data_IF_572921908668
#
_entry.id   IF_572921908668
#
_cell.length_a   1.000
_cell.length_b   1.000
_cell.length_c   1.000
_cell.angle_alpha   90.00
_cell.angle_beta   90.00
_cell.angle_gamma   90.00
#
_symmetry.space_group_name_H-M   'P 1'
#
loop_
_entity.id
_entity.type
_entity.pdbx_description
1 polymer ?
#
# COMPACT_ATOMS: atom_id res chain seq x y z
N UNK A 1 -24.98 -6.62 -13.56
CA UNK A 1 -24.10 -7.33 -12.68
C UNK A 1 -25.13 -8.69 -12.41
N UNK A 2 -24.42 -9.82 -12.79
CA UNK A 2 -25.24 -10.96 -12.08
C UNK A 2 -24.65 -11.40 -10.81
N UNK A 3 -26.32 -11.66 -10.05
CA UNK A 3 -25.98 -12.10 -8.89
C UNK A 3 -25.81 -13.72 -8.41
N UNK A 4 -24.33 -14.31 -8.19
CA UNK A 4 -24.27 -15.61 -8.43
C UNK A 4 -24.72 -16.00 -6.56
N UNK A 5 -25.54 -16.98 -6.64
CA UNK A 5 -25.49 -17.58 -5.25
C UNK A 5 -24.33 -18.68 -5.18
N UNK A 6 -23.99 -18.59 -3.98
CA UNK A 6 -22.66 -19.17 -3.46
C UNK A 6 -23.03 -19.87 -1.99
N UNK A 7 -22.86 -21.29 -1.89
CA UNK A 7 -23.33 -22.15 -0.29
C UNK A 7 -22.05 -22.09 0.02
N UNK A 8 -22.55 -21.70 1.60
CA UNK A 8 -21.02 -22.26 2.57
C UNK A 8 -21.38 -23.60 3.47
N UNK A 9 -20.12 -23.82 3.63
CA UNK A 9 -20.05 -25.70 3.96
C UNK A 9 -19.23 -25.48 5.35
N UNK A 10 -19.45 -26.43 5.59
CA UNK A 10 -18.73 -27.03 7.21
C UNK A 10 -17.40 -25.84 6.80
N UNK A 11 -16.91 -25.61 8.44
CA UNK A 11 -16.05 -24.74 8.36
C UNK A 11 -15.66 -23.45 8.02
N UNK A 12 -16.81 -22.69 7.46
CA UNK A 12 -16.71 -21.69 7.19
C UNK A 12 -16.49 -21.75 5.18
N UNK A 13 -15.99 -22.48 4.55
CA UNK A 13 -15.28 -22.50 3.34
C UNK A 13 -16.78 -22.55 2.39
N UNK A 14 -16.88 -21.18 1.74
CA UNK A 14 -17.39 -21.39 0.17
C UNK A 14 -16.53 -21.34 -0.95
N UNK A 15 -17.71 -22.24 -1.93
CA UNK A 15 -16.88 -22.36 -3.31
C UNK A 15 -17.45 -20.69 -4.16
N UNK A 16 -16.13 -20.88 -5.11
CA UNK A 16 -16.23 -20.07 -5.74
C UNK A 16 -16.39 -20.77 -7.09
N UNK A 17 -17.78 -20.16 -8.06
CA UNK A 17 -18.23 -20.84 -9.35
C UNK A 17 -16.68 -20.62 -10.58
N UNK A 18 -16.90 -21.81 -11.28
CA UNK A 18 -15.92 -21.77 -12.35
C UNK A 18 -15.83 -20.60 -12.98
N UNK A 19 -16.69 -19.77 -13.44
CA UNK A 19 -16.84 -18.47 -14.07
C UNK A 19 -16.37 -17.40 -13.58
N UNK A 20 -16.44 -17.42 -12.14
CA UNK A 20 -16.19 -16.18 -11.05
C UNK A 20 -14.48 -16.40 -11.08
N UNK A 21 -13.63 -17.61 -11.18
CA UNK A 21 -12.44 -17.69 -11.17
C UNK A 21 -12.08 -17.36 -11.79
N UNK A 22 -12.27 -17.52 -13.04
CA UNK A 22 -11.80 -17.27 -15.01
C UNK A 22 -12.05 -15.91 -15.16
N UNK A 23 -12.95 -14.98 -14.64
CA UNK A 23 -13.30 -13.65 -14.77
C UNK A 23 -12.28 -13.04 -14.04
N UNK A 24 -12.11 -13.47 -13.12
CA UNK A 24 -10.77 -12.61 -12.14
C UNK A 24 -9.66 -12.84 -12.31
N UNK A 25 -9.32 -14.15 -12.83
CA UNK A 25 -8.04 -14.50 -13.12
C UNK A 25 -7.48 -15.74 -11.96
N UNK A 26 -8.52 -16.29 -11.02
CA UNK A 26 -8.09 -17.11 -9.61
C UNK A 26 -7.79 -18.58 -10.50
N UNK A 27 -6.66 -19.01 -9.69
CA UNK A 27 -6.01 -20.00 -9.49
C UNK A 27 -6.21 -20.88 -8.25
N UNK A 28 -5.84 -22.21 -8.00
CA UNK A 28 -5.51 -23.12 -7.16
C UNK A 28 -3.89 -22.73 -6.56
N UNK A 29 -4.23 -22.67 -5.26
CA UNK A 29 -3.05 -22.05 -4.25
C UNK A 29 -2.88 -20.70 -4.43
N UNK A 30 -3.64 -19.31 -5.29
CA UNK A 30 -4.05 -18.05 -5.19
C UNK A 30 -4.15 -17.19 -3.67
N UNK A 31 -3.77 -16.53 -3.10
CA UNK A 31 -3.65 -15.82 -2.11
C UNK A 31 -5.28 -14.58 -2.27
N UNK A 32 -6.26 -14.81 -1.55
CA UNK A 32 -7.31 -13.84 -2.02
C UNK A 32 -7.51 -12.88 -0.76
N UNK A 33 -7.59 -11.41 -0.44
CA UNK A 33 -7.88 -10.86 0.42
C UNK A 33 -9.36 -10.52 0.57
N UNK A 34 -9.70 -10.56 1.79
CA UNK A 34 -10.82 -10.44 1.91
C UNK A 34 -11.36 -9.48 3.15
N UNK A 35 -12.18 -8.30 2.67
CA UNK A 35 -12.52 -7.08 3.41
C UNK A 35 -14.30 -6.87 3.48
N UNK A 36 -14.08 -6.66 5.21
CA UNK A 36 -16.19 -6.86 5.24
C UNK A 36 -16.11 -5.24 4.98
N UNK A 37 -17.26 -4.80 4.24
CA UNK A 37 -17.60 -3.68 4.29
C UNK A 37 -19.04 -3.60 4.69
N UNK A 38 -19.21 -3.38 6.03
CA UNK A 38 -20.75 -3.20 6.76
C UNK A 38 -21.03 -4.81 6.53
N UNK A 39 -22.21 -5.29 5.61
CA UNK A 39 -23.00 -6.31 5.53
C UNK A 39 -22.43 -7.02 4.22
N UNK A 40 -21.36 -6.33 3.10
CA UNK A 40 -20.87 -6.74 2.35
C UNK A 40 -19.34 -7.61 2.29
N UNK A 41 -18.99 -8.98 2.11
CA UNK A 41 -17.91 -9.66 2.10
C UNK A 41 -17.37 -9.05 0.68
N UNK A 42 -16.24 -8.65 0.29
CA UNK A 42 -15.48 -8.33 -0.77
C UNK A 42 -14.40 -8.91 -0.57
N UNK A 43 -14.29 -9.53 -1.95
CA UNK A 43 -13.09 -10.74 -2.24
C UNK A 43 -12.46 -9.98 -3.33
N UNK A 44 -10.58 -10.06 -3.23
CA UNK A 44 -10.29 -9.69 -4.63
C UNK A 44 -9.02 -10.71 -4.11
N UNK A 45 -8.06 -10.74 -5.48
CA UNK A 45 -6.73 -10.69 -5.43
C UNK A 45 -6.26 -10.34 -4.50
N UNK A 46 -4.64 -10.75 -4.24
CA UNK A 46 -3.57 -10.18 -3.79
C UNK A 46 -3.07 -8.97 -4.76
N UNK A 47 -2.57 -8.84 -6.03
CA UNK A 47 -2.70 -7.68 -6.67
C UNK A 47 -3.83 -6.88 -7.13
N UNK A 48 -4.98 -6.96 -7.00
CA UNK A 48 -6.14 -5.99 -7.39
C UNK A 48 -6.07 -5.36 -6.05
N UNK A 49 -5.94 -5.69 -4.50
CA UNK A 49 -5.67 -5.45 -3.45
C UNK A 49 -5.28 -4.25 -3.19
N UNK A 50 -3.73 -4.44 -3.79
CA UNK A 50 -2.67 -3.80 -3.76
C UNK A 50 -3.26 -2.39 -4.79
N UNK A 51 -3.47 -2.66 -6.18
CA UNK A 51 -3.59 -1.62 -7.05
C UNK A 51 -5.15 -0.70 -6.54
N UNK A 52 -5.60 -1.51 -6.06
CA UNK A 52 -7.18 -0.39 -5.13
C UNK A 52 -6.37 0.53 -3.93
N UNK A 53 -5.75 -0.32 -3.10
CA UNK A 53 -4.68 0.90 -2.15
C UNK A 53 -4.08 1.64 -2.58
N UNK A 54 -3.17 1.81 -3.76
CA UNK A 54 -2.50 2.70 -4.38
C UNK A 54 -3.68 3.80 -5.19
N UNK A 55 -4.90 3.31 -5.60
CA UNK A 55 -5.72 4.10 -6.20
C UNK A 55 -6.38 5.15 -5.21
N UNK A 56 -6.80 4.39 -4.39
CA UNK A 56 -6.98 5.06 -2.62
C UNK A 56 -6.25 6.13 -2.33
N UNK A 57 -4.57 5.66 -1.95
CA UNK A 57 -3.91 6.78 -1.34
C UNK A 57 -3.60 7.93 -2.27
N UNK A 58 -3.36 7.69 -3.89
CA UNK A 58 -3.08 8.34 -4.80
C UNK A 58 -4.56 10.03 -4.62
N UNK A 59 -6.19 9.14 -4.52
CA UNK A 59 -7.35 9.75 -4.65
C UNK A 59 -7.25 11.23 -3.38
N UNK A 60 -6.75 10.30 -2.09
CA UNK A 60 -6.36 10.60 -0.86
C UNK A 60 -5.25 12.02 -1.54
N UNK A 61 -4.21 11.67 -1.54
CA UNK A 61 -3.39 12.78 -2.03
C UNK A 61 -3.35 13.74 -3.22
N UNK A 62 -4.04 13.34 -4.07
CA UNK A 62 -5.13 14.29 -5.06
C UNK A 62 -6.20 15.18 -4.28
N UNK A 63 -6.97 14.92 -3.48
CA UNK A 63 -7.57 15.81 -2.67
C UNK A 63 -7.16 17.16 -1.84
N UNK A 64 -5.43 16.93 -1.31
CA UNK A 64 -5.18 17.74 -0.79
C UNK A 64 -5.02 19.05 -1.18
N UNK A 65 -5.42 20.21 -0.98
CA UNK A 65 -5.17 21.68 -1.40
C UNK A 65 -3.61 21.90 -1.60
N UNK A 66 -2.58 21.34 -0.95
CA UNK A 66 -1.05 21.30 -1.03
C UNK A 66 -0.89 20.25 -1.89
N UNK A 67 -1.22 19.86 -2.93
CA UNK A 67 -0.89 18.55 -4.04
C UNK A 67 -0.62 19.53 -4.90
N UNK A 68 0.72 19.39 -5.88
CA UNK A 68 1.05 19.89 -6.91
C UNK A 68 1.08 18.49 -7.68
N UNK A 69 1.09 18.29 -9.11
CA UNK A 69 1.59 17.57 -9.38
C UNK A 69 3.46 17.72 -10.36
N UNK A 70 3.37 18.91 -10.18
CA UNK A 70 4.64 19.19 -10.95
C UNK A 70 5.95 19.24 -9.72
N UNK A 71 5.31 18.60 -8.41
CA UNK A 71 6.33 18.68 -7.18
C UNK A 71 6.57 17.50 -6.74
N UNK A 72 7.93 17.07 -6.64
CA UNK A 72 8.36 15.25 -6.29
C UNK A 72 8.41 15.38 -4.41
N UNK A 73 7.21 15.19 -4.00
CA UNK A 73 7.58 14.98 -2.24
C UNK A 73 8.62 13.73 -2.06
N UNK A 74 9.16 12.88 -3.17
CA UNK A 74 10.06 11.99 -2.62
C UNK A 74 11.82 12.76 -3.01
N UNK A 75 11.41 13.54 -4.11
CA UNK A 75 12.63 14.03 -4.15
C UNK A 75 13.05 14.96 -2.82
N UNK A 76 11.92 15.84 -2.54
CA UNK A 76 12.03 17.10 -1.14
C UNK A 76 12.59 15.85 -0.21
N UNK A 77 11.61 14.70 0.61
CA UNK A 77 11.98 13.95 1.35
C UNK A 77 13.47 13.44 1.44
N UNK A 78 13.90 12.97 -0.06
CA UNK A 78 15.40 12.55 -0.16
C UNK A 78 16.62 14.01 -0.15
N UNK A 79 15.67 15.01 -0.15
CA UNK A 79 17.20 15.96 -0.15
C UNK A 79 16.86 16.37 1.75
N UNK A 80 15.96 16.49 2.16
CA UNK A 80 15.68 16.78 3.95
C UNK A 80 16.71 15.79 4.57
N UNK A 81 16.36 14.30 4.46
CA UNK A 81 17.52 12.97 4.43
C UNK A 81 19.06 13.41 4.60
N UNK A 82 19.42 13.79 3.28
CA UNK A 82 20.74 14.31 2.70
C UNK A 82 21.43 15.33 3.58
N UNK A 83 20.12 16.15 3.99
CA UNK A 83 20.52 17.66 4.98
C UNK A 83 20.72 17.48 6.54
N UNK A 84 20.21 16.22 6.81
CA UNK A 84 20.14 16.04 7.99
C UNK A 84 21.42 15.45 8.25
N UNK A 85 21.51 14.59 7.75
CA UNK A 85 22.69 13.16 7.73
C UNK A 85 23.90 13.95 7.34
N UNK A 86 24.09 15.37 6.48
CA UNK A 86 25.19 16.26 6.21
C UNK A 86 25.45 17.34 7.78
N UNK A 87 24.45 17.51 8.75
CA UNK A 87 24.03 18.27 9.64
C UNK A 87 24.74 16.98 10.87
N UNK A 88 24.47 15.49 11.09
CA UNK A 88 24.67 15.08 11.72
C UNK A 88 26.26 14.76 11.48
N UNK A 89 27.17 14.43 10.39
CA UNK A 89 28.10 14.81 10.32
C UNK A 89 29.18 15.61 10.95
N UNK A 90 28.49 16.95 10.27
CA UNK A 90 29.36 17.97 10.58
C UNK A 90 29.58 18.48 12.38
N UNK A 91 27.82 17.83 12.81
CA UNK A 91 28.14 18.15 14.60
C UNK A 91 29.18 16.79 15.18
N UNK A 92 29.06 16.07 14.60
CA UNK A 92 30.30 15.04 15.07
C UNK A 92 31.21 15.23 14.81
N UNK A 93 32.02 16.01 13.68
CA UNK A 93 33.36 15.81 13.63
C UNK A 93 33.75 16.96 14.49
N UNK A 94 32.50 17.96 15.03
CA UNK A 94 33.11 19.38 15.22
C UNK A 94 33.22 18.76 16.62
N UNK A 95 32.48 17.64 17.75
CA UNK A 95 32.46 16.99 18.65
C UNK A 95 33.61 16.42 19.02
N UNK A 96 34.34 15.45 17.82
CA UNK A 96 35.48 14.68 17.76
C UNK A 96 36.51 16.04 17.99
N UNK A 97 36.79 17.14 17.24
CA UNK A 97 37.83 17.92 17.31
C UNK A 97 37.73 18.99 18.37
N UNK A 98 36.56 19.32 19.25
CA UNK A 98 36.62 19.56 20.65
C UNK A 98 36.96 18.71 21.47
N UNK A 99 36.84 17.27 21.48
CA UNK A 99 37.41 16.49 22.43
C UNK A 99 38.35 16.00 22.06
N UNK A 100 39.78 16.34 21.06
CA UNK A 100 40.96 15.97 20.72
C UNK A 100 41.02 14.42 20.47
N UNK A 101 39.87 13.86 19.77
CA UNK A 101 39.68 12.60 19.44
C UNK A 101 39.60 12.38 18.29
N UNK A 102 40.71 13.67 17.53
CA UNK A 102 40.75 13.02 15.94
C UNK A 102 42.32 13.53 15.87
#
# INVERSE_FOLDING_TARGET
MNAINAKVFHGGRMLIPAEVRRELGIEVGDQLELRVEGKVLRVMTRQAAIEEGVRRAQAILKADPAYDPGRSLVDELLADRRAEVAKEEADTHAYRLRQGLA
#
